data_IF_956553658086
#
_entry.id   IF_956553658086
#
_cell.length_a   1.000
_cell.length_b   1.000
_cell.length_c   1.000
_cell.angle_alpha   90.00
_cell.angle_beta   90.00
_cell.angle_gamma   90.00
#
_symmetry.space_group_name_H-M   'P 1'
#
loop_
_entity.id
_entity.type
_entity.pdbx_description
1 polymer ?
#
# COMPACT_ATOMS: atom_id res chain seq x y z
N UNK A 1 24.94 -3.91 -3.58
CA UNK A 1 23.57 -3.68 -2.93
C UNK A 1 23.29 -4.16 -1.98
N UNK A 2 22.34 -3.75 -1.29
CA UNK A 2 22.28 -4.62 0.35
C UNK A 2 20.86 -4.99 -0.10
N UNK A 3 21.02 -6.10 0.66
CA UNK A 3 19.93 -7.41 0.50
C UNK A 3 18.77 -6.58 0.93
N UNK A 4 18.24 -5.77 0.76
CA UNK A 4 16.80 -5.43 1.84
C UNK A 4 16.30 -6.52 2.30
N UNK A 5 16.46 -7.60 3.81
CA UNK A 5 15.48 -8.64 3.95
C UNK A 5 14.59 -8.22 4.06
N UNK A 6 13.25 -9.00 3.36
CA UNK A 6 12.17 -8.81 3.18
C UNK A 6 11.29 -9.39 4.67
N UNK A 7 10.91 -8.66 5.53
CA UNK A 7 9.81 -8.99 6.46
C UNK A 7 8.82 -9.98 6.21
N UNK A 8 8.85 -11.65 6.91
CA UNK A 8 7.20 -11.63 6.84
C UNK A 8 6.70 -11.22 7.81
N UNK A 9 5.39 -10.77 7.49
CA UNK A 9 4.59 -10.45 8.69
C UNK A 9 2.68 -11.51 8.24
N UNK A 10 2.47 -11.51 9.48
CA UNK A 10 1.03 -12.10 9.12
C UNK A 10 0.20 -11.52 8.22
N UNK A 11 -1.03 -12.45 7.44
CA UNK A 11 -1.93 -11.38 6.43
C UNK A 11 -2.41 -10.55 6.89
N UNK A 12 -3.53 -10.64 8.32
CA UNK A 12 -3.84 -9.46 8.89
C UNK A 12 -2.97 -8.34 9.26
N UNK A 13 -1.66 -8.61 9.61
CA UNK A 13 -1.02 -7.27 9.35
C UNK A 13 -0.52 -6.31 8.30
N UNK A 14 -0.33 -7.18 7.10
CA UNK A 14 -0.06 -7.07 5.87
C UNK A 14 -1.62 -6.38 5.51
N UNK A 15 -2.83 -6.72 5.83
CA UNK A 15 -3.96 -6.15 5.55
C UNK A 15 -4.06 -4.73 5.95
N UNK A 16 -3.82 -4.49 7.19
CA UNK A 16 -3.86 -3.38 7.86
C UNK A 16 -2.82 -2.34 7.05
N UNK A 17 -1.82 -2.30 6.66
CA UNK A 17 -0.76 -1.77 6.18
C UNK A 17 -1.35 -1.60 4.61
N UNK A 18 -2.10 -2.25 3.94
CA UNK A 18 -2.44 -1.97 2.60
C UNK A 18 -3.26 -0.95 2.51
N UNK A 19 -4.25 -0.72 3.48
CA UNK A 19 -5.44 -0.01 4.41
C UNK A 19 -4.82 1.59 3.79
N UNK A 20 -3.86 1.77 4.31
CA UNK A 20 -3.31 2.93 3.96
C UNK A 20 -2.64 3.22 2.61
N UNK A 21 -2.65 2.58 1.77
CA UNK A 21 -1.92 2.74 0.46
C UNK A 21 -3.16 2.76 -0.42
N UNK A 22 -4.46 2.21 -0.52
CA UNK A 22 -5.50 2.16 -1.55
C UNK A 22 -6.35 3.00 -0.60
N UNK A 23 -7.50 3.35 -1.59
CA UNK A 23 -9.13 4.01 -0.87
C UNK A 23 -9.39 2.97 -0.03
N UNK A 24 -9.98 3.35 0.49
CA UNK A 24 -10.79 1.86 1.68
C UNK A 24 -11.86 1.90 1.38
N UNK A 25 -12.61 0.74 1.31
CA UNK A 25 -13.62 -0.10 0.36
C UNK A 25 -14.99 0.76 0.62
N UNK A 26 -14.85 2.36 1.76
CA UNK A 26 -16.33 3.21 1.75
C UNK A 26 -15.70 4.75 1.01
N UNK A 27 -14.33 4.55 0.92
CA UNK A 27 -13.82 5.49 0.70
C UNK A 27 -13.87 6.11 -1.00
N UNK A 28 -14.85 6.98 -1.19
CA UNK A 28 -14.65 7.36 -2.16
C UNK A 28 -13.48 8.16 -2.95
N UNK A 29 -13.15 7.52 -4.36
CA UNK A 29 -12.24 8.12 -4.87
C UNK A 29 -11.77 9.06 -5.27
N UNK A 30 -12.47 10.67 -5.06
CA UNK A 30 -12.24 11.80 -4.89
C UNK A 30 -11.71 12.38 -3.25
N UNK A 31 -12.81 11.35 -2.44
CA UNK A 31 -12.03 11.61 -1.30
C UNK A 31 -10.39 11.62 -1.36
N UNK A 32 -10.08 10.16 -0.99
CA UNK A 32 -8.69 9.90 -1.50
C UNK A 32 -7.72 11.05 -1.92
N UNK A 33 -7.93 11.07 -3.03
CA UNK A 33 -7.31 12.10 -3.96
C UNK A 33 -7.37 13.18 -3.52
N UNK A 34 -8.17 13.85 -2.83
CA UNK A 34 -8.13 15.46 -2.09
C UNK A 34 -7.41 15.29 -0.97
N UNK A 35 -7.64 14.11 0.24
CA UNK A 35 -6.86 13.86 1.42
C UNK A 35 -5.62 13.51 0.77
N UNK A 36 -5.00 12.99 0.01
CA UNK A 36 -3.66 12.36 -1.19
C UNK A 36 -2.75 14.18 -1.03
N UNK A 37 -3.78 15.33 -2.06
CA UNK A 37 -3.86 16.43 -2.11
C UNK A 37 -3.21 17.45 -0.97
N UNK A 38 -3.96 17.69 -0.03
CA UNK A 38 -4.13 18.19 1.20
C UNK A 38 -2.38 17.14 2.11
N UNK A 39 -2.32 16.20 1.86
CA UNK A 39 -1.20 16.13 2.45
C UNK A 39 0.12 16.02 2.10
N UNK A 40 0.31 16.69 0.83
CA UNK A 40 1.14 16.80 -0.84
C UNK A 40 1.65 15.53 -0.57
N UNK A 41 0.77 14.49 -0.47
CA UNK A 41 1.39 13.08 -1.25
C UNK A 41 1.29 12.98 -2.81
N UNK A 42 2.33 11.88 -3.44
CA UNK A 42 1.96 11.32 -4.65
C UNK A 42 0.70 10.53 -4.91
N UNK A 43 0.66 10.63 -5.97
CA UNK A 43 -0.43 8.96 -5.98
C UNK A 43 -0.20 9.06 -7.25
N UNK A 44 -0.19 7.05 -7.51
CA UNK A 44 0.31 6.73 -8.72
C UNK A 44 -0.89 5.24 -9.12
N UNK A 45 -0.69 4.72 -10.35
CA UNK A 45 -1.45 4.08 -10.63
C UNK A 45 -0.29 2.31 -10.37
N UNK A 46 -1.11 1.74 -9.71
CA UNK A 46 -0.32 0.08 -9.89
C UNK A 46 -0.17 0.03 -10.81
N UNK A 47 0.98 -0.41 -11.73
CA UNK A 47 1.10 -1.29 -12.99
C UNK A 47 0.26 -2.41 -13.27
N UNK A 48 0.34 -3.15 -11.69
CA UNK A 48 0.02 -4.89 -11.94
C UNK A 48 -2.12 -4.41 -11.99
N UNK A 49 -2.60 -3.61 -10.93
CA UNK A 49 -4.07 -3.81 -10.79
C UNK A 49 -4.76 -2.99 -11.51
N UNK A 50 -3.94 -1.95 -11.56
CA UNK A 50 -4.35 -0.41 -12.61
C UNK A 50 -4.91 0.37 -11.48
N UNK A 51 -5.15 0.14 -10.32
CA UNK A 51 -5.52 0.89 -9.37
C UNK A 51 -4.96 2.38 -8.73
N UNK A 52 -5.62 3.15 -8.59
CA UNK A 52 -4.83 4.56 -7.67
C UNK A 52 -4.29 4.14 -6.33
N UNK A 53 -2.63 4.53 -5.99
CA UNK A 53 -2.38 4.37 -4.45
C UNK A 53 -1.60 5.31 -4.40
N UNK A 54 -1.40 5.71 -3.31
CA UNK A 54 -0.58 6.03 -2.38
C UNK A 54 0.59 5.84 -2.70
N UNK A 55 1.50 6.73 -3.32
CA UNK A 55 2.65 6.20 -3.88
C UNK A 55 4.01 6.27 -2.82
N UNK A 56 3.53 6.91 -1.72
CA UNK A 56 4.98 7.19 -0.72
C UNK A 56 4.71 6.34 0.70
N UNK A 57 3.09 5.78 0.89
CA UNK A 57 2.35 4.76 1.66
C UNK A 57 3.09 3.52 1.39
N UNK A 58 3.23 3.26 -0.42
CA UNK A 58 3.98 2.01 -0.67
C UNK A 58 5.35 1.48 -0.75
N UNK A 59 6.23 2.73 -0.46
CA UNK A 59 7.24 2.52 0.02
C UNK A 59 7.18 2.13 1.66
N UNK A 60 5.94 1.96 2.27
CA UNK A 60 6.00 1.45 3.60
C UNK A 60 5.77 0.14 3.21
N UNK A 61 5.11 -0.44 2.19
CA UNK A 61 5.27 -2.18 2.23
C UNK A 61 6.52 -2.92 1.13
N UNK A 62 7.03 -1.98 0.44
CA UNK A 62 8.40 -2.50 -0.05
C UNK A 62 9.27 -3.80 0.62
N UNK A 63 9.37 -3.56 1.92
CA UNK A 63 9.43 -4.23 2.82
C UNK A 63 8.73 -5.82 3.83
N UNK A 64 7.87 -5.57 3.34
CA UNK A 64 7.21 -6.25 3.78
C UNK A 64 6.39 -7.70 3.03
N UNK A 65 6.19 -9.20 2.85
CA UNK A 65 5.69 -9.39 2.10
C UNK A 65 4.44 -10.25 3.50
N UNK A 66 3.35 -10.65 2.53
CA UNK A 66 2.18 -11.22 3.11
C UNK A 66 2.86 -12.76 3.84
N UNK A 67 2.87 -13.35 5.22
CA UNK A 67 3.86 -14.77 5.54
C UNK A 67 2.32 -15.59 4.92
N UNK A 68 3.02 -16.19 3.77
CA UNK A 68 2.25 -17.58 2.86
C UNK A 68 2.70 -18.86 3.24
N UNK A 69 1.63 -19.37 4.36
CA UNK A 69 2.55 -21.06 4.71
C UNK A 69 2.37 -21.37 2.88
N UNK A 70 3.11 -21.91 2.80
CA UNK A 70 2.93 -22.97 1.82
C UNK A 70 2.29 -23.71 1.84
N UNK A 71 1.07 -24.36 1.40
CA UNK A 71 0.57 -25.44 1.30
C UNK A 71 1.07 -26.70 0.40
#
# INVERSE_FOLDING_TARGET
>A
MEATTMQAVTEEEYAEKIKVVYPQAEEELIDFLNKCKLNNKEVMLCPRCSDVCDKEATAGLANYVPYVQNR
#
